data_IF_266498977533
#
_entry.id   IF_266498977533
#
_cell.length_a   1.000
_cell.length_b   1.000
_cell.length_c   1.000
_cell.angle_alpha   90.00
_cell.angle_beta   90.00
_cell.angle_gamma   90.00
#
_symmetry.space_group_name_H-M   'P 1'
#
loop_
_entity.id
_entity.type
_entity.pdbx_description
1 polymer ?
#
# COMPACT_ATOMS: atom_id res chain seq x y z
N UNK A 1 20.47 23.80 2.43
CA UNK A 1 21.15 24.89 3.67
C UNK A 1 22.72 23.93 3.45
N UNK A 2 23.67 23.43 3.47
CA UNK A 2 24.63 22.73 3.54
C UNK A 2 25.28 23.17 2.18
N UNK A 3 24.78 23.14 0.96
CA UNK A 3 25.54 23.75 -0.13
C UNK A 3 25.47 25.38 -0.42
N UNK A 4 24.49 26.40 0.19
CA UNK A 4 24.55 27.33 0.70
C UNK A 4 25.38 28.04 1.41
N UNK A 5 26.04 26.99 2.73
CA UNK A 5 26.76 27.75 3.25
C UNK A 5 28.20 27.23 3.18
N UNK A 6 28.45 26.22 2.36
CA UNK A 6 29.35 25.88 1.35
C UNK A 6 29.83 26.99 0.11
N UNK A 7 28.61 27.62 -0.09
CA UNK A 7 28.95 28.59 -1.31
C UNK A 7 28.44 28.11 -2.97
N UNK A 8 27.88 26.99 -3.00
CA UNK A 8 27.75 26.10 -3.72
C UNK A 8 25.92 26.71 -4.04
N UNK A 9 25.67 26.75 -5.28
CA UNK A 9 24.67 27.29 -6.41
C UNK A 9 24.38 25.99 -6.74
N UNK A 10 23.66 25.29 -6.12
CA UNK A 10 22.74 24.02 -6.15
C UNK A 10 21.10 24.46 -6.22
N UNK A 11 20.53 24.14 -7.65
CA UNK A 11 18.84 23.91 -7.28
C UNK A 11 18.48 22.70 -7.16
N UNK A 12 17.77 22.05 -5.96
CA UNK A 12 16.74 20.91 -5.95
C UNK A 12 15.53 21.14 -5.81
N UNK A 13 15.31 20.61 -6.23
CA UNK A 13 13.44 19.86 -6.65
C UNK A 13 12.79 18.71 -6.28
N UNK A 14 12.14 18.18 -5.49
CA UNK A 14 11.33 16.85 -5.02
C UNK A 14 10.68 16.73 -6.44
N UNK A 15 10.87 15.03 -6.16
CA UNK A 15 9.81 14.39 -7.46
C UNK A 15 9.34 13.18 -6.37
N UNK A 16 8.06 13.24 -6.22
CA UNK A 16 7.04 12.51 -5.61
C UNK A 16 7.86 10.64 -6.26
N UNK A 17 8.01 10.22 -5.00
CA UNK A 17 8.59 8.55 -5.13
C UNK A 17 8.29 8.19 -4.21
N UNK A 18 7.06 6.77 -3.70
CA UNK A 18 6.64 5.68 -3.63
C UNK A 18 5.32 5.22 -3.77
N UNK A 19 4.98 3.63 -3.74
CA UNK A 19 4.12 3.37 -3.84
C UNK A 19 2.75 3.32 -2.65
N UNK A 20 3.41 3.53 -1.98
CA UNK A 20 2.73 3.12 -0.40
C UNK A 20 1.01 4.68 -0.38
N UNK A 21 1.78 5.58 -1.47
CA UNK A 21 0.14 6.66 -1.53
C UNK A 21 0.31 7.41 -0.45
N UNK A 22 1.56 7.46 0.23
CA UNK A 22 1.30 8.09 2.01
C UNK A 22 1.83 9.56 2.16
N UNK A 23 2.01 10.21 0.89
CA UNK A 23 2.42 11.29 0.79
C UNK A 23 1.48 12.37 0.61
N UNK A 24 1.40 14.18 1.35
CA UNK A 24 0.52 14.55 0.89
C UNK A 24 -0.44 14.88 2.58
N UNK A 25 -1.61 15.70 2.01
CA UNK A 25 -2.59 15.58 2.43
C UNK A 25 -3.70 14.56 2.79
N UNK A 26 -4.58 14.66 3.69
CA UNK A 26 -6.17 13.54 3.76
C UNK A 26 -7.37 14.21 2.32
N UNK A 27 -7.04 15.34 2.21
CA UNK A 27 -7.92 15.87 1.37
C UNK A 27 -7.34 16.44 -0.03
N UNK A 28 -6.42 15.39 -0.19
CA UNK A 28 -5.79 15.16 -1.72
C UNK A 28 -5.56 16.62 -2.45
N UNK A 29 -5.17 17.53 -2.01
CA UNK A 29 -5.25 18.69 -2.48
C UNK A 29 -3.87 19.66 -2.76
N UNK A 30 -2.66 18.86 -1.96
CA UNK A 30 -1.76 18.68 -2.29
C UNK A 30 -1.16 17.85 -3.34
N UNK A 31 -1.36 16.92 -3.05
CA UNK A 31 -1.06 15.28 -4.26
C UNK A 31 -1.88 14.84 -4.36
N UNK A 32 -2.83 14.13 -5.06
CA UNK A 32 -3.60 13.29 -5.20
C UNK A 32 -3.41 12.03 -5.65
N UNK A 33 -2.18 11.61 -5.94
CA UNK A 33 -1.42 10.37 -5.95
C UNK A 33 -0.13 10.15 -6.07
N UNK A 34 0.77 9.13 -5.61
CA UNK A 34 2.31 8.98 -5.78
C UNK A 34 2.51 8.47 -7.17
N UNK A 35 3.57 8.30 -8.31
CA UNK A 35 4.42 7.49 -9.26
C UNK A 35 4.33 6.21 -8.70
N UNK A 36 3.68 4.65 -9.04
CA UNK A 36 3.92 3.46 -8.58
C UNK A 36 2.99 2.83 -7.90
N UNK A 37 2.13 4.02 -7.20
CA UNK A 37 0.58 3.78 -6.61
C UNK A 37 0.00 2.71 -7.47
N UNK A 38 -0.35 3.33 -8.96
CA UNK A 38 -1.61 2.93 -9.60
C UNK A 38 -1.03 1.55 -10.30
N UNK A 39 0.44 1.58 -10.33
CA UNK A 39 0.53 -0.40 -10.85
C UNK A 39 0.34 -1.09 -9.92
N UNK A 40 0.87 -0.87 -8.88
CA UNK A 40 0.75 -1.67 -7.07
C UNK A 40 -0.84 -1.63 -6.79
N UNK A 41 -1.44 -1.34 -7.37
CA UNK A 41 -3.21 -1.40 -7.09
C UNK A 41 -4.05 -2.28 -8.33
N UNK A 42 -3.32 -2.25 -9.53
CA UNK A 42 -2.95 -3.12 -10.30
C UNK A 42 -2.81 -4.63 -10.49
N UNK A 43 -1.57 -4.37 -9.58
CA UNK A 43 -1.36 -5.68 -9.33
C UNK A 43 -1.96 -6.39 -8.21
N UNK A 44 -2.87 -5.64 -7.31
CA UNK A 44 -3.39 -6.15 -6.07
C UNK A 44 -4.57 -6.76 -6.36
N UNK A 45 -5.20 -6.26 -7.97
CA UNK A 45 -6.39 -6.49 -8.06
C UNK A 45 -6.21 -7.69 -8.93
N UNK A 46 -5.30 -8.21 -9.58
CA UNK A 46 -5.33 -9.24 -10.38
C UNK A 46 -4.92 -10.58 -9.66
N UNK A 47 -3.81 -10.29 -8.46
CA UNK A 47 -3.43 -10.88 -7.25
C UNK A 47 -4.24 -11.41 -6.69
N UNK A 48 -5.54 -11.13 -6.15
CA UNK A 48 -6.53 -11.74 -5.22
C UNK A 48 -7.36 -11.91 -6.35
N UNK A 49 -7.56 -11.97 -7.59
CA UNK A 49 -8.57 -12.72 -8.78
C UNK A 49 -7.86 -14.34 -8.42
N UNK A 50 -6.68 -14.36 -9.04
CA UNK A 50 -5.59 -15.45 -8.87
C UNK A 50 -5.75 -16.52 -7.76
N UNK A 51 -5.70 -15.42 -6.55
CA UNK A 51 -5.50 -16.42 -5.13
C UNK A 51 -6.98 -16.53 -4.42
N UNK A 52 -8.15 -16.01 -5.27
CA UNK A 52 -9.71 -16.55 -5.33
C UNK A 52 -10.00 -18.25 -6.06
N UNK A 53 -9.16 -18.31 -6.93
CA UNK A 53 -9.37 -19.42 -7.80
C UNK A 53 -8.32 -20.44 -6.97
N UNK A 54 -7.42 -20.04 -6.77
CA UNK A 54 -6.50 -20.78 -5.51
C UNK A 54 -7.17 -21.58 -4.17
N UNK A 55 -7.44 -20.61 -3.55
CA UNK A 55 -8.62 -20.67 -2.40
C UNK A 55 -9.57 -21.89 -2.48
N UNK A 56 -10.48 -21.61 -3.79
CA UNK A 56 -11.74 -21.92 -4.21
C UNK A 56 -11.04 -23.97 -4.21
N UNK A 57 -10.13 -24.00 -4.72
CA UNK A 57 -9.44 -25.45 -5.12
C UNK A 57 -8.84 -26.06 -3.40
N UNK A 58 -8.78 -25.15 -2.86
CA UNK A 58 -7.77 -25.54 -1.47
C UNK A 58 -8.64 -25.48 -0.86
N UNK A 59 -10.11 -25.14 -0.64
CA UNK A 59 -11.01 -24.84 0.75
C UNK A 59 -11.38 -26.13 1.16
N UNK A 60 -11.10 -26.88 1.23
CA UNK A 60 -10.97 -28.53 2.55
C UNK A 60 -9.49 -28.45 3.47
N UNK A 61 -8.28 -28.04 2.58
CA UNK A 61 -7.38 -28.27 3.55
C UNK A 61 -6.43 -26.94 3.66
N UNK A 62 -6.97 -25.94 3.09
CA UNK A 62 -6.36 -24.04 3.02
C UNK A 62 -7.49 -23.48 3.08
N UNK A 63 -8.54 -23.70 3.87
CA UNK A 63 -9.99 -22.22 3.91
C UNK A 63 -9.41 -21.04 3.78
N UNK A 64 -8.23 -20.58 4.41
CA UNK A 64 -8.12 -19.48 4.80
C UNK A 64 -6.46 -19.37 3.85
N UNK A 65 -6.61 -18.23 3.32
CA UNK A 65 -5.52 -17.56 2.61
C UNK A 65 -4.71 -15.90 3.08
N UNK A 66 -3.86 -15.97 3.50
CA UNK A 66 -3.76 -14.72 3.95
C UNK A 66 -2.26 -14.22 3.17
N UNK A 67 -2.80 -12.61 2.88
CA UNK A 67 -1.72 -12.26 2.23
C UNK A 67 -1.03 -10.86 2.79
N UNK A 68 0.25 -10.27 2.89
CA UNK A 68 0.33 -9.42 3.38
C UNK A 68 1.03 -8.11 2.21
N UNK A 69 0.23 -6.92 1.91
CA UNK A 69 0.25 -5.95 1.39
C UNK A 69 1.43 -5.24 2.02
N UNK A 70 2.65 -4.30 1.54
CA UNK A 70 3.06 -2.96 1.18
C UNK A 70 2.13 -1.85 1.79
N UNK A 71 2.83 -0.51 2.56
CA UNK A 71 1.97 0.03 2.24
C UNK A 71 2.45 1.26 3.44
N UNK A 72 3.36 0.33 4.86
CA UNK A 72 3.76 0.93 5.95
C UNK A 72 2.45 1.46 6.86
N UNK A 73 2.36 2.15 7.52
CA UNK A 73 1.17 3.02 8.47
C UNK A 73 -0.10 3.22 7.53
N UNK A 74 0.03 2.86 6.21
CA UNK A 74 -1.42 3.74 5.23
C UNK A 74 -1.57 2.56 4.01
N UNK A 75 -2.84 2.69 4.36
CA UNK A 75 -3.91 1.23 3.70
C UNK A 75 -4.45 1.25 2.26
N UNK A 76 -3.67 2.36 1.84
CA UNK A 76 -4.04 2.33 0.22
C UNK A 76 -3.90 1.19 -0.48
N UNK A 77 -2.70 0.54 -0.39
CA UNK A 77 -2.58 -0.97 -1.07
C UNK A 77 -2.96 -1.89 -0.69
N UNK A 78 -3.36 -2.21 0.59
CA UNK A 78 -4.07 -3.43 0.83
C UNK A 78 -5.81 -3.19 0.41
N UNK A 79 -5.73 -1.95 0.63
CA UNK A 79 -7.87 -1.26 0.18
C UNK A 79 -7.89 -1.55 -1.63
N UNK A 80 -6.35 -1.35 -2.26
CA UNK A 80 -6.66 -1.48 -3.69
C UNK A 80 -6.95 -3.23 -4.24
N UNK A 81 -6.84 -3.61 -3.12
CA UNK A 81 -7.07 -5.44 -3.32
C UNK A 81 -9.06 -5.48 -3.59
N UNK A 82 -9.84 -4.53 -3.00
CA UNK A 82 -11.19 -4.49 -3.02
C UNK A 82 -11.53 -4.54 -4.62
N UNK A 83 -10.36 -3.98 -5.11
CA UNK A 83 -10.66 -3.60 -7.01
C UNK A 83 -10.88 -4.83 -7.80
N UNK A 84 -10.14 -6.22 -7.03
CA UNK A 84 -10.99 -7.60 -7.41
C UNK A 84 -11.76 -8.05 -7.29
N UNK A 85 -12.80 -7.60 -6.44
CA UNK A 85 -14.17 -7.50 -6.00
C UNK A 85 -15.02 -6.82 -5.75
N UNK A 86 -15.21 -5.75 -6.90
CA UNK A 86 -16.56 -4.22 -6.60
C UNK A 86 -17.47 -4.77 -6.33
N UNK A 87 -17.77 -6.39 -6.87
CA UNK A 87 -19.37 -6.60 -6.18
C UNK A 87 -19.63 -7.07 -5.11
N UNK A 88 -18.50 -7.37 -4.25
CA UNK A 88 -18.14 -7.62 -2.47
C UNK A 88 -18.62 -9.63 -2.64
N UNK A 89 -18.55 -10.43 -3.79
CA UNK A 89 -18.87 -11.40 -3.86
C UNK A 89 -17.92 -12.31 -3.57
N UNK A 90 -16.69 -11.92 -3.20
CA UNK A 90 -15.73 -12.47 -2.78
C UNK A 90 -15.57 -12.98 -1.33
N UNK A 91 -14.94 -14.13 -0.64
CA UNK A 91 -14.68 -13.70 0.66
C UNK A 91 -13.59 -13.34 0.92
N UNK A 92 -13.58 -12.12 0.76
CA UNK A 92 -12.35 -11.43 0.75
C UNK A 92 -12.24 -10.31 1.96
N UNK A 93 -11.18 -10.49 2.98
CA UNK A 93 -11.34 -9.19 4.25
C UNK A 93 -10.10 -8.22 4.32
N UNK A 94 -10.08 -7.23 4.48
CA UNK A 94 -9.06 -6.05 4.81
C UNK A 94 -8.82 -6.18 5.90
N UNK A 95 -7.92 -6.04 6.59
CA UNK A 95 -7.51 -5.75 7.74
C UNK A 95 -6.04 -4.18 7.76
N UNK A 96 -6.60 -3.24 7.67
CA UNK A 96 -5.26 -2.42 7.40
C UNK A 96 -5.14 -1.59 8.78
N UNK A 97 -3.86 -0.68 8.63
CA UNK A 97 -3.45 -0.24 9.44
C UNK A 97 -3.82 0.48 10.44
N UNK A 98 -5.04 1.04 9.57
CA UNK A 98 -5.60 2.47 10.37
C UNK A 98 -6.83 2.15 10.74
N UNK A 99 -7.11 0.94 11.11
CA UNK A 99 -8.28 0.38 11.78
C UNK A 99 -7.55 -0.23 12.95
N UNK A 100 -8.81 -0.01 14.00
CA UNK A 100 -8.33 -1.05 15.44
C UNK A 100 -8.92 -1.86 15.81
N UNK A 101 -8.66 -2.76 14.40
CA UNK A 101 -8.57 -3.85 14.65
C UNK A 101 -7.56 -4.92 15.13
N UNK A 102 -7.68 -6.30 15.54
CA UNK A 102 -6.47 -6.48 16.25
C UNK A 102 -6.37 -8.10 16.18
N UNK A 103 -5.53 -9.40 16.17
CA UNK A 103 -5.74 -10.19 15.96
C UNK A 103 -6.85 -11.30 16.26
N UNK A 104 -7.34 -10.68 17.45
CA UNK A 104 -9.15 -11.18 18.11
C UNK A 104 -10.25 -10.74 17.22
N UNK A 105 -10.48 -9.74 17.08
CA UNK A 105 -10.81 -9.46 15.79
C UNK A 105 -11.33 -10.30 14.43
N UNK A 106 -9.90 -10.30 13.82
CA UNK A 106 -9.52 -10.67 12.57
C UNK A 106 -10.16 -12.16 12.95
N UNK A 107 -9.77 -12.59 13.63
CA UNK A 107 -10.41 -14.19 13.71
C UNK A 107 -11.78 -14.10 14.12
N UNK A 108 -12.48 -13.56 14.61
CA UNK A 108 -13.91 -13.41 14.31
C UNK A 108 -14.29 -13.53 13.01
N UNK A 109 -14.34 -12.37 12.14
CA UNK A 109 -14.03 -12.14 11.07
C UNK A 109 -14.12 -13.04 10.58
N UNK A 110 -12.73 -13.76 10.02
CA UNK A 110 -12.61 -14.39 9.48
C UNK A 110 -13.41 -15.92 9.57
N UNK A 111 -13.56 -16.28 11.04
CA UNK A 111 -14.31 -17.56 11.74
C UNK A 111 -15.68 -17.51 11.26
N UNK A 112 -16.37 -16.34 10.85
CA UNK A 112 -17.89 -15.73 9.99
C UNK A 112 -17.86 -15.67 8.71
N UNK A 113 -16.31 -16.09 7.67
CA UNK A 113 -16.01 -16.13 6.70
C UNK A 113 -17.01 -17.58 6.35
N UNK A 114 -15.61 -18.19 7.31
CA UNK A 114 -15.74 -19.89 7.01
C UNK A 114 -16.78 -20.28 7.26
N UNK A 115 -17.48 -20.04 8.36
CA UNK A 115 -19.21 -20.63 9.05
C UNK A 115 -19.90 -20.11 7.71
N UNK A 116 -20.09 -18.79 7.19
CA UNK A 116 -20.59 -18.66 6.08
C UNK A 116 -20.44 -19.11 4.96
N UNK A 117 -19.41 -19.20 4.11
CA UNK A 117 -18.60 -19.35 3.10
C UNK A 117 -17.65 -20.64 3.09
N UNK A 118 -17.40 -21.44 3.84
CA UNK A 118 -16.47 -22.38 3.98
C UNK A 118 -14.58 -21.69 3.54
N UNK A 119 -14.95 -20.89 3.11
CA UNK A 119 -13.15 -20.09 2.59
C UNK A 119 -13.32 -18.73 3.05
N UNK A 120 -11.85 -18.25 3.27
CA UNK A 120 -11.36 -16.73 3.52
C UNK A 120 -10.50 -16.41 2.50
N UNK A 121 -9.93 -15.42 1.92
CA UNK A 121 -9.24 -14.92 1.84
C UNK A 121 -8.72 -13.04 2.49
N UNK A 122 -7.48 -13.21 3.45
CA UNK A 122 -7.14 -11.97 4.19
C UNK A 122 -6.07 -11.21 3.57
N UNK A 123 -6.17 -10.16 3.12
CA UNK A 123 -5.28 -9.19 2.99
C UNK A 123 -5.00 -8.09 4.14
N UNK A 124 -3.70 -8.41 4.72
CA UNK A 124 -3.51 -7.51 5.85
C UNK A 124 -2.19 -6.64 5.31
N UNK A 125 -2.59 -5.07 5.95
CA UNK A 125 -1.50 -4.39 5.80
C UNK A 125 -0.36 -4.92 6.50
N UNK A 126 1.09 -4.55 6.16
CA UNK A 126 2.66 -4.36 6.59
C UNK A 126 2.09 -3.64 8.09
N UNK A 127 1.71 -2.82 8.48
CA UNK A 127 1.32 -2.04 9.52
C UNK A 127 0.06 -2.06 10.42
N UNK A 128 -0.59 -3.52 10.14
CA UNK A 128 -1.42 -3.88 11.14
C UNK A 128 -1.21 -4.52 12.32
N UNK A 129 -1.63 -3.74 13.38
CA UNK A 129 -1.23 -4.30 14.60
C UNK A 129 -1.42 -5.76 15.09
N UNK A 130 0.24 -6.35 15.15
CA UNK A 130 -0.40 -8.00 15.82
C UNK A 130 0.86 -8.16 16.86
N UNK A 131 1.10 -6.53 17.67
CA UNK A 131 2.50 -6.65 18.63
C UNK A 131 4.07 -6.91 18.15
N UNK A 132 5.09 -6.59 18.55
CA UNK A 132 6.09 -6.95 18.35
C UNK A 132 6.49 -7.95 17.36
N UNK A 133 6.95 -7.36 16.12
CA UNK A 133 7.76 -8.06 15.10
C UNK A 133 8.99 -8.57 14.83
N UNK A 134 10.09 -8.01 16.06
CA UNK A 134 11.10 -7.83 16.48
C UNK A 134 11.48 -7.16 15.35
N UNK A 135 10.91 -5.65 15.21
CA UNK A 135 11.05 -4.40 14.16
C UNK A 135 12.69 -4.25 14.26
N UNK A 136 13.66 -4.28 12.79
CA UNK A 136 14.66 -3.02 11.96
C UNK A 136 14.30 -1.61 11.81
N UNK A 137 15.23 -1.09 12.00
CA UNK A 137 14.97 0.20 11.43
C UNK A 137 15.75 0.37 10.71
N UNK A 138 15.36 1.11 9.68
CA UNK A 138 16.62 2.21 8.31
C UNK A 138 17.25 3.18 9.11
N UNK A 139 18.41 3.85 8.10
CA UNK A 139 19.01 5.09 8.39
C UNK A 139 18.73 5.84 8.96
N UNK A 140 17.13 6.13 8.49
CA UNK A 140 16.00 7.60 9.12
C UNK A 140 14.87 7.29 9.78
N UNK A 141 14.97 5.91 10.63
CA UNK A 141 14.31 5.63 11.97
C UNK A 141 13.23 4.68 11.52
N UNK A 142 12.56 4.65 10.35
CA UNK A 142 11.58 4.29 9.58
C UNK A 142 11.74 2.71 10.32
N UNK A 143 10.21 1.88 10.20
CA UNK A 143 10.60 0.41 9.84
C UNK A 143 10.46 -0.44 8.60
N UNK A 144 11.51 -1.18 9.08
CA UNK A 144 12.03 -2.02 7.83
C UNK A 144 11.03 -3.30 7.83
N UNK A 145 10.01 -3.32 7.78
CA UNK A 145 8.75 -4.61 7.49
C UNK A 145 9.92 -6.15 6.82
N UNK A 146 10.19 -5.52 6.04
CA UNK A 146 11.08 -6.66 4.74
C UNK A 146 12.02 -7.31 5.66
N UNK A 147 12.73 -6.48 6.67
CA UNK A 147 14.00 -7.00 7.58
C UNK A 147 13.22 -7.44 8.97
N UNK A 148 12.37 -7.48 9.34
CA UNK A 148 11.77 -7.89 10.53
C UNK A 148 11.55 -8.92 11.06
N UNK A 149 12.12 -9.71 12.03
CA UNK A 149 12.15 -11.12 12.32
C UNK A 149 10.94 -11.89 11.97
N UNK A 150 9.61 -11.06 12.35
CA UNK A 150 8.40 -11.77 11.82
C UNK A 150 7.51 -10.98 10.74
N UNK A 151 6.84 -11.78 10.05
CA UNK A 151 5.84 -10.92 9.13
C UNK A 151 4.46 -11.02 9.59
N UNK A 152 3.83 -9.49 9.67
CA UNK A 152 2.55 -9.98 10.07
C UNK A 152 1.36 -11.00 9.44
N UNK A 153 1.60 -11.11 8.21
CA UNK A 153 1.29 -12.17 7.65
C UNK A 153 1.40 -13.47 8.52
N UNK A 154 2.84 -13.58 8.91
CA UNK A 154 2.93 -15.12 10.00
C UNK A 154 2.45 -14.73 11.07
N UNK A 155 2.01 -13.71 11.49
CA UNK A 155 1.72 -13.54 12.70
C UNK A 155 0.18 -13.91 13.01
N UNK A 156 0.01 -13.61 11.72
CA UNK A 156 -1.62 -13.64 12.08
C UNK A 156 -2.08 -15.85 11.36
N UNK A 157 -1.07 -15.76 10.44
CA UNK A 157 -1.04 -17.07 10.21
C UNK A 157 -1.24 -18.76 11.64
N UNK A 158 -0.27 -17.95 12.49
CA UNK A 158 0.21 -18.82 13.60
C UNK A 158 -0.85 -18.65 14.50
N UNK A 159 -1.34 -17.24 14.83
CA UNK A 159 -2.35 -16.96 15.49
C UNK A 159 -3.58 -18.13 15.32
N UNK A 160 -4.01 -17.65 14.06
CA UNK A 160 -5.28 -18.56 13.27
C UNK A 160 -5.26 -19.75 13.70
N UNK A 161 -4.05 -20.52 13.49
CA UNK A 161 -3.44 -21.92 13.90
C UNK A 161 -3.53 -22.50 15.19
N UNK A 162 -3.25 -21.32 16.21
CA UNK A 162 -3.25 -22.03 17.12
C UNK A 162 -4.42 -21.99 17.87
N UNK A 163 -5.59 -23.21 17.52
CA UNK A 163 -6.59 -22.68 18.07
C UNK A 163 -7.36 -21.92 17.68
N UNK A 164 -7.39 -20.68 17.09
CA UNK A 164 -8.57 -19.77 16.85
C UNK A 164 -9.49 -19.80 15.86
N UNK A 165 -8.67 -21.17 14.56
CA UNK A 165 -9.60 -20.82 13.19
C UNK A 165 -10.93 -22.57 13.45
N UNK A 166 -11.86 -21.76 13.32
CA UNK A 166 -12.73 -22.80 13.33
C UNK A 166 -13.24 -23.55 12.07
N UNK A 167 -12.46 -24.00 11.57
CA UNK A 167 -12.31 -24.86 10.18
C UNK A 167 -11.75 -26.44 10.20
N UNK A 168 -11.77 -27.48 9.69
CA UNK A 168 -10.33 -28.73 9.30
C UNK A 168 -9.67 -28.41 8.89
N UNK A 169 -9.01 -27.49 8.33
CA UNK A 169 -7.62 -27.22 7.13
C UNK A 169 -7.00 -25.98 7.92
N UNK A 170 -5.72 -25.51 7.39
CA UNK A 170 -5.13 -24.33 7.97
C UNK A 170 -5.15 -22.88 7.32
N UNK A 171 -4.71 -21.99 7.81
CA UNK A 171 -4.56 -20.44 7.45
C UNK A 171 -2.71 -21.09 6.57
N UNK A 172 -2.93 -20.79 5.32
CA UNK A 172 -1.53 -20.61 4.77
C UNK A 172 -1.65 -19.47 4.28
N UNK A 173 -0.49 -18.24 3.98
CA UNK A 173 -0.31 -17.27 3.50
C UNK A 173 0.84 -16.84 2.67
N UNK A 174 0.97 -15.60 2.11
CA UNK A 174 1.56 -14.93 0.94
C UNK A 174 2.34 -13.69 1.34
N UNK A 175 3.67 -13.46 1.21
CA UNK A 175 4.31 -12.07 1.37
C UNK A 175 5.06 -11.46 0.04
N UNK A 176 4.02 -11.19 -0.93
CA UNK A 176 4.73 -10.68 -2.03
C UNK A 176 5.84 -9.75 -2.21
N UNK A 177 6.13 -9.40 -0.84
CA UNK A 177 7.54 -8.39 -0.96
C UNK A 177 7.20 -7.76 -1.58
N UNK A 178 8.84 -7.10 -2.39
CA UNK A 178 9.26 -6.27 -3.31
C UNK A 178 8.34 -6.79 -5.29
N UNK A 179 8.04 -8.08 -4.86
CA UNK A 179 7.32 -8.01 -6.21
C UNK A 179 5.79 -7.27 -7.03
N UNK A 180 5.12 -6.38 -5.28
CA UNK A 180 4.71 -5.90 -5.15
C UNK A 180 4.44 -4.46 -6.41
N UNK A 181 6.11 -3.96 -6.55
CA UNK A 181 6.37 -2.50 -6.75
C UNK A 181 7.54 -3.30 -8.04
N UNK A 182 7.77 -4.34 -8.39
CA UNK A 182 8.73 -5.01 -9.40
C UNK A 182 8.30 -5.43 -10.50
N UNK A 183 6.88 -5.46 -10.65
CA UNK A 183 6.13 -7.10 -11.48
C UNK A 183 6.23 -5.88 -13.13
N UNK A 184 6.90 -5.88 -13.86
CA UNK A 184 6.55 -5.36 -15.30
C UNK A 184 5.60 -5.38 -16.17
N UNK A 185 5.01 -6.38 -15.69
CA UNK A 185 3.36 -7.24 -16.11
C UNK A 185 2.73 -6.62 -15.90
N UNK A 186 2.34 -6.12 -14.57
CA UNK A 186 1.15 -5.27 -13.84
C UNK A 186 1.43 -3.65 -14.26
N UNK A 187 2.26 -2.98 -14.66
CA UNK A 187 2.59 -1.75 -14.67
C UNK A 187 1.19 -1.02 -15.52
N UNK A 188 0.58 -0.05 -14.65
CA UNK A 188 0.13 0.63 -15.50
C UNK A 188 0.69 1.67 -16.61
N UNK A 189 0.44 1.61 -18.07
CA UNK A 189 0.70 3.04 -18.65
C UNK A 189 0.19 4.38 -18.35
N UNK A 190 -0.65 4.58 -17.54
CA UNK A 190 -1.11 5.97 -17.01
C UNK A 190 0.01 6.04 -16.29
N UNK A 191 -0.04 5.22 -15.42
CA UNK A 191 0.94 5.36 -14.32
C UNK A 191 2.25 5.32 -14.74
N UNK A 192 2.88 5.21 -15.69
CA UNK A 192 4.16 5.33 -16.14
C UNK A 192 4.71 6.90 -16.98
N UNK A 193 3.59 7.21 -17.34
CA UNK A 193 3.07 8.35 -18.23
C UNK A 193 3.27 9.37 -17.10
N UNK A 194 2.44 9.23 -16.28
CA UNK A 194 2.50 10.34 -15.00
C UNK A 194 3.73 10.92 -14.47
N UNK A 195 4.56 9.77 -14.07
CA UNK A 195 6.05 9.41 -13.48
C UNK A 195 6.73 10.14 -14.31
N UNK A 196 6.59 10.07 -15.83
CA UNK A 196 7.94 10.83 -16.75
C UNK A 196 7.20 12.19 -16.63
N UNK A 197 5.72 12.69 -16.97
CA UNK A 197 5.43 14.22 -16.70
C UNK A 197 5.41 14.41 -15.23
N UNK A 198 5.94 14.21 -14.40
CA UNK A 198 5.86 14.91 -12.86
C UNK A 198 7.47 15.29 -12.57
N UNK A 199 7.76 14.08 -13.64
CA UNK A 199 9.45 14.29 -13.73
C UNK A 199 9.94 15.98 -14.73
N UNK A 200 9.00 15.56 -15.92
CA UNK A 200 9.03 16.58 -16.69
C UNK A 200 8.85 18.29 -15.97
N UNK A 201 8.05 18.27 -14.97
CA UNK A 201 7.34 19.37 -14.45
C UNK A 201 8.18 19.77 -13.57
N UNK A 202 9.12 18.79 -12.47
CA UNK A 202 10.27 18.99 -11.94
C UNK A 202 11.48 19.83 -12.57
N UNK A 203 11.26 19.49 -13.77
CA UNK A 203 12.72 19.98 -14.40
C UNK A 203 12.18 21.73 -14.53
N UNK A 204 11.32 21.77 -15.15
CA UNK A 204 10.42 23.13 -15.13
C UNK A 204 10.41 23.96 -13.78
N UNK A 205 10.16 23.27 -13.03
CA UNK A 205 9.87 24.05 -11.78
C UNK A 205 11.49 24.58 -11.16
N UNK A 206 12.62 23.60 -11.86
CA UNK A 206 13.72 23.65 -11.19
C UNK A 206 14.71 25.40 -12.35
N UNK A 207 14.15 24.85 -13.78
CA UNK A 207 14.83 25.91 -14.19
C UNK A 207 13.89 27.54 -14.08
N UNK A 208 12.51 27.22 -13.42
CA UNK A 208 11.99 28.84 -13.63
C UNK A 208 11.82 29.25 -12.49
N UNK A 209 11.44 27.93 -11.28
CA UNK A 209 11.32 28.73 -9.95
C UNK A 209 12.47 28.85 -9.22
N UNK A 210 13.50 27.61 -9.59
CA UNK A 210 14.50 27.27 -8.16
C UNK A 210 14.23 26.33 -7.78
N UNK A 211 14.84 26.26 -6.17
CA UNK A 211 15.01 25.53 -5.23
C UNK A 211 13.85 25.30 -4.36
N UNK A 212 13.37 24.53 -3.90
CA UNK A 212 12.53 24.52 -2.39
C UNK A 212 11.24 23.87 -2.57
N UNK A 213 10.96 23.23 -4.22
CA UNK A 213 9.89 22.84 -4.47
C UNK A 213 9.46 21.26 -4.47
N UNK A 214 8.30 20.87 -4.71
CA UNK A 214 8.17 19.45 -4.75
C UNK A 214 6.95 19.48 -6.07
N UNK A 215 7.66 18.96 -7.34
CA UNK A 215 6.62 18.73 -8.41
C UNK A 215 5.46 17.70 -7.73
N UNK A 216 3.99 18.22 -8.24
CA UNK A 216 2.87 17.28 -7.78
C UNK A 216 1.93 16.80 -8.80
N UNK A 217 1.29 15.34 -8.49
CA UNK A 217 0.03 14.97 -9.62
C UNK A 217 -0.90 15.57 -8.67
N UNK A 218 -2.32 16.36 -9.92
CA UNK A 218 -3.32 16.39 -8.78
C UNK A 218 -4.16 16.07 -10.12
N UNK A 219 -5.36 15.51 -9.53
CA UNK A 219 -6.52 15.32 -10.53
C UNK A 219 -7.59 16.76 -10.28
N UNK A 220 -8.35 16.32 -11.82
CA UNK A 220 -9.75 17.21 -12.19
C UNK A 220 -10.47 16.80 -11.39
N UNK A 221 -11.57 17.48 -11.17
CA UNK A 221 -12.88 16.71 -10.95
C UNK A 221 -13.47 16.87 -12.27
N UNK A 222 -14.46 15.65 -11.94
CA UNK A 222 -14.77 15.43 -13.32
C UNK A 222 -15.41 13.84 -13.27
N UNK A 223 -15.80 13.41 -14.70
CA UNK A 223 -16.04 11.94 -14.57
C UNK A 223 -15.15 11.14 -15.34
N UNK A 224 -14.54 11.95 -16.33
CA UNK A 224 -13.18 11.58 -17.20
C UNK A 224 -11.63 11.70 -16.47
N UNK A 225 -10.84 10.84 -16.22
CA UNK A 225 -9.82 10.58 -15.43
C UNK A 225 -8.51 12.08 -16.26
N UNK A 226 -8.50 12.86 -15.88
CA UNK A 226 -7.55 14.15 -16.04
C UNK A 226 -6.39 14.37 -15.03
N UNK A 227 -5.26 13.72 -15.30
CA UNK A 227 -4.22 14.50 -14.11
C UNK A 227 -3.57 16.07 -14.62
N UNK A 228 -2.95 16.51 -13.74
CA UNK A 228 -2.60 17.70 -13.89
C UNK A 228 -1.20 17.83 -13.46
N UNK A 229 -0.55 18.81 -13.26
CA UNK A 229 0.86 18.74 -12.70
C UNK A 229 1.59 19.95 -12.04
N UNK A 230 1.69 20.24 -11.08
CA UNK A 230 1.78 21.67 -10.43
C UNK A 230 3.54 21.40 -9.48
N UNK A 231 3.15 22.69 -8.60
CA UNK A 231 4.24 22.60 -7.72
C UNK A 231 3.88 22.43 -6.11
N UNK A 232 4.43 22.15 -4.86
CA UNK A 232 3.87 22.58 -3.38
C UNK A 232 5.76 22.82 -2.85
N UNK A 233 5.56 23.86 -1.96
CA UNK A 233 6.87 24.35 -1.56
C UNK A 233 7.21 22.72 -0.32
N UNK A 234 8.42 22.39 -0.12
CA UNK A 234 9.12 21.14 0.26
C UNK A 234 8.71 21.54 1.70
N UNK A 235 8.36 22.34 2.30
CA UNK A 235 8.37 22.60 3.72
C UNK A 235 6.77 21.79 4.39
N UNK A 236 6.02 21.54 3.14
CA UNK A 236 4.06 21.51 3.17
C UNK A 236 4.34 20.00 3.23
N UNK A 237 5.73 19.53 2.74
CA UNK A 237 5.10 18.06 2.25
C UNK A 237 5.94 17.29 2.97
N UNK A 238 6.87 17.67 3.59
CA UNK A 238 7.99 16.95 4.34
C UNK A 238 7.51 16.67 5.89
N UNK A 239 7.89 15.42 6.03
CA UNK A 239 7.34 14.70 6.98
C UNK A 239 5.39 14.22 7.19
N UNK A 240 5.29 14.66 5.72
CA UNK A 240 3.71 14.62 5.60
C UNK A 240 3.71 13.12 5.61
N UNK A 241 2.22 12.19 6.27
CA UNK A 241 1.91 10.87 6.32
C UNK A 241 0.36 11.28 6.13
N UNK A 242 -0.06 10.95 5.09
CA UNK A 242 -1.18 10.59 4.66
C UNK A 242 -1.57 9.08 4.99
N UNK A 243 -3.03 9.18 5.20
CA UNK A 243 -4.08 7.59 5.47
C UNK A 243 -4.52 7.76 4.74
N UNK A 244 -5.34 6.25 4.43
CA UNK A 244 -6.64 6.05 3.93
C UNK A 244 -7.71 7.26 4.38
N UNK A 245 -8.27 7.49 3.84
CA UNK A 245 -9.79 8.15 4.27
C UNK A 245 -10.57 7.00 4.93
N UNK A 246 -11.43 7.15 6.17
CA UNK A 246 -12.57 5.61 6.75
C UNK A 246 -13.66 5.49 5.42
#
# INVERSE_FOLDING_TARGET
KLARQEGYGLTAVGVPKTIDNDLGDEEFTIIDHTPGYGSAARYWSYIIQNANQENRGMDVSEPVSVFQAMGRTSGFIPAAARLADPGRRMPLLLFLAETDHNLESLADAVNEQIKSRGRCIVVVSEGFNVGSLGERHDGFGHIEYGASRATVAQSVINYLNDNRLKARGQATGQVPGVLQRGTSLYASAVDIEEAFQVARKAVEIALNDGTGFMATILRRGGQEYEAYYDKVPLDVVANSVRHLPP
#
